data_IF_994668251408
#
_entry.id   IF_994668251408
#
_cell.length_a   1.000
_cell.length_b   1.000
_cell.length_c   1.000
_cell.angle_alpha   90.00
_cell.angle_beta   90.00
_cell.angle_gamma   90.00
#
_symmetry.space_group_name_H-M   'P 1'
#
loop_
_entity.id
_entity.type
_entity.pdbx_description
1 polymer ?
#
# COMPACT_ATOMS: atom_id res chain seq x y z
N UNK A 1 -7.75 -18.81 8.29
CA UNK A 1 -7.42 -17.70 7.25
C UNK A 1 -8.67 -17.16 7.57
N UNK A 2 -9.08 -16.04 7.95
CA UNK A 2 -10.87 -15.79 7.69
C UNK A 2 -11.19 -15.38 6.21
N UNK A 3 -12.13 -16.06 6.16
CA UNK A 3 -13.02 -16.10 4.72
C UNK A 3 -13.67 -14.45 4.26
N UNK A 4 -13.26 -13.88 3.06
CA UNK A 4 -13.64 -13.00 2.78
C UNK A 4 -15.02 -13.36 2.00
N UNK A 5 -15.74 -12.52 1.80
CA UNK A 5 -16.71 -12.49 0.68
C UNK A 5 -16.88 -10.91 -0.08
N UNK A 6 -16.00 -11.05 -1.32
CA UNK A 6 -15.58 -10.54 -2.56
C UNK A 6 -16.61 -9.73 -3.19
N UNK A 7 -16.76 -8.54 -2.69
CA UNK A 7 -18.09 -7.66 -3.69
C UNK A 7 -17.90 -7.91 -4.97
N UNK A 8 -19.56 -8.19 -5.71
CA UNK A 8 -19.68 -8.49 -7.53
C UNK A 8 -19.17 -7.13 -8.29
N UNK A 9 -19.89 -6.01 -7.55
CA UNK A 9 -19.27 -4.79 -8.23
C UNK A 9 -17.78 -4.32 -7.12
N UNK A 10 -17.11 -5.01 -6.86
CA UNK A 10 -16.10 -4.67 -6.17
C UNK A 10 -15.01 -4.82 -6.90
N UNK A 11 -13.84 -3.74 -7.17
CA UNK A 11 -12.83 -3.11 -8.05
C UNK A 11 -11.80 -3.78 -6.74
N UNK A 12 -11.03 -4.68 -7.53
CA UNK A 12 -9.37 -4.67 -6.52
C UNK A 12 -8.58 -3.64 -7.51
N UNK A 13 -7.87 -2.79 -6.58
CA UNK A 13 -6.61 -2.37 -6.91
C UNK A 13 -5.40 -2.89 -6.44
N UNK A 14 -4.57 -2.88 -7.46
CA UNK A 14 -2.75 -3.70 -7.03
C UNK A 14 -1.73 -3.06 -7.47
N UNK A 15 -1.28 -1.92 -7.38
CA UNK A 15 0.23 -1.46 -7.29
C UNK A 15 1.23 -2.47 -6.89
N UNK A 16 1.97 -2.95 -8.02
CA UNK A 16 3.34 -4.02 -8.01
C UNK A 16 4.89 -3.34 -8.25
N UNK A 17 5.35 -3.53 -7.37
CA UNK A 17 7.20 -3.14 -7.67
C UNK A 17 7.41 -4.84 -8.45
N UNK A 18 8.03 -3.95 -9.49
CA UNK A 18 8.63 -4.91 -10.61
C UNK A 18 9.85 -4.17 -10.73
N UNK A 19 10.81 -5.95 -10.66
CA UNK A 19 12.25 -5.54 -10.68
C UNK A 19 13.03 -5.10 -9.45
N UNK A 20 12.47 -4.28 -8.38
CA UNK A 20 12.71 -3.99 -7.43
C UNK A 20 12.82 -2.03 -7.47
N UNK A 21 12.24 -2.03 -8.55
CA UNK A 21 12.27 0.14 -9.04
C UNK A 21 11.60 0.43 -9.53
N UNK A 22 10.60 -0.31 -10.23
CA UNK A 22 9.52 0.04 -11.25
C UNK A 22 8.16 -0.24 -10.77
N UNK A 23 7.15 0.76 -10.54
CA UNK A 23 5.81 0.48 -9.97
C UNK A 23 5.11 0.19 -11.25
N UNK A 24 4.20 -0.53 -11.50
CA UNK A 24 2.82 -0.65 -12.06
C UNK A 24 1.58 -1.02 -10.99
N UNK A 25 0.67 -0.98 -12.00
CA UNK A 25 -0.80 -1.16 -11.19
C UNK A 25 -1.70 -1.83 -12.23
N UNK A 26 -2.77 -2.65 -11.17
CA UNK A 26 -3.47 -3.63 -12.17
C UNK A 26 -4.78 -3.25 -11.40
N UNK A 27 -5.76 -3.50 -12.23
CA UNK A 27 -7.13 -3.56 -11.63
C UNK A 27 -8.08 -4.92 -11.90
N UNK A 28 -8.94 -5.02 -11.12
CA UNK A 28 -9.94 -6.16 -11.39
C UNK A 28 -11.00 -5.61 -11.02
N UNK A 29 -11.86 -5.27 -12.38
CA UNK A 29 -13.24 -5.25 -12.20
C UNK A 29 -13.77 -6.11 -12.58
N UNK A 30 -14.79 -6.26 -10.68
CA UNK A 30 -15.25 -7.34 -10.70
C UNK A 30 -17.08 -7.06 -12.02
N UNK A 31 -17.57 -5.70 -11.84
CA UNK A 31 -18.77 -5.14 -12.00
C UNK A 31 -18.82 -5.63 -13.71
N UNK A 32 -17.68 -5.16 -14.15
CA UNK A 32 -17.35 -4.82 -15.75
C UNK A 32 -16.89 -6.77 -16.41
N UNK A 33 -16.46 -7.44 -15.65
CA UNK A 33 -15.94 -8.51 -16.07
C UNK A 33 -14.56 -8.29 -16.39
N UNK A 34 -13.05 -6.96 -16.28
CA UNK A 34 -12.53 -6.81 -16.78
C UNK A 34 -10.96 -6.18 -16.25
N UNK A 35 -10.24 -6.97 -16.65
CA UNK A 35 -8.38 -6.83 -15.91
C UNK A 35 -8.10 -6.06 -17.05
N UNK A 36 -7.67 -4.58 -16.11
CA UNK A 36 -6.79 -3.81 -16.48
C UNK A 36 -5.03 -3.64 -15.98
N UNK A 37 -4.51 -3.46 -17.00
CA UNK A 37 -2.97 -3.17 -16.59
C UNK A 37 -2.31 -1.88 -17.11
N UNK A 38 -1.99 -0.98 -16.46
CA UNK A 38 -1.18 0.16 -16.64
C UNK A 38 0.30 0.14 -16.17
N UNK A 39 1.14 0.25 -17.22
CA UNK A 39 2.77 0.62 -16.92
C UNK A 39 2.82 2.08 -17.63
N UNK A 40 3.30 2.75 -16.29
CA UNK A 40 3.92 4.27 -17.11
C UNK A 40 4.89 4.18 -18.13
N UNK A 41 5.96 3.01 -18.06
CA UNK A 41 7.13 2.43 -18.93
C UNK A 41 6.95 1.83 -20.28
N UNK A 42 5.72 1.31 -20.40
CA UNK A 42 5.50 0.72 -21.68
C UNK A 42 6.28 -0.59 -21.59
N UNK A 43 7.12 -1.50 -20.34
CA UNK A 43 7.66 -2.44 -20.51
C UNK A 43 6.95 -3.92 -21.33
N UNK A 44 7.56 -4.22 -21.32
CA UNK A 44 7.55 -6.04 -21.80
C UNK A 44 7.07 -6.62 -20.31
N UNK A 45 7.01 -6.16 -19.17
CA UNK A 45 6.84 -7.00 -17.82
C UNK A 45 5.18 -7.43 -17.88
N UNK A 46 4.00 -7.10 -18.94
CA UNK A 46 2.48 -7.11 -18.88
C UNK A 46 2.64 -8.87 -18.65
N UNK A 47 3.36 -9.50 -19.12
CA UNK A 47 3.36 -11.29 -19.42
C UNK A 47 3.61 -11.62 -18.08
N UNK A 48 4.56 -10.95 -17.06
CA UNK A 48 5.19 -11.31 -15.95
C UNK A 48 4.05 -10.77 -14.70
N UNK A 49 3.56 -9.50 -15.10
CA UNK A 49 2.21 -9.17 -14.31
C UNK A 49 1.00 -9.78 -14.25
N UNK A 50 0.45 -9.99 -15.51
CA UNK A 50 -0.21 -10.91 -15.83
C UNK A 50 -0.24 -12.33 -14.67
N UNK A 51 0.51 -13.14 -15.60
CA UNK A 51 1.16 -14.60 -14.17
C UNK A 51 0.55 -14.10 -13.12
N UNK A 52 1.68 -13.23 -12.36
CA UNK A 52 1.76 -12.72 -11.30
C UNK A 52 0.04 -12.75 -10.76
N UNK A 53 -0.99 -12.29 -11.25
CA UNK A 53 -2.58 -11.88 -11.46
C UNK A 53 -3.11 -12.74 -11.70
N UNK A 54 -2.89 -13.76 -12.23
CA UNK A 54 -3.82 -15.14 -12.67
C UNK A 54 -3.00 -15.77 -11.15
N UNK A 55 -2.26 -15.82 -10.49
CA UNK A 55 -2.00 -16.70 -9.28
C UNK A 55 -2.64 -15.85 -8.24
N UNK A 56 -2.79 -14.40 -7.91
CA UNK A 56 -3.55 -14.15 -6.87
C UNK A 56 -5.21 -14.30 -7.02
N UNK A 57 -5.49 -14.14 -8.43
CA UNK A 57 -6.89 -14.64 -8.61
C UNK A 57 -7.42 -16.20 -7.90
N UNK A 58 -6.40 -17.11 -8.38
CA UNK A 58 -6.24 -18.47 -8.41
C UNK A 58 -6.42 -18.42 -6.68
N UNK A 59 -5.59 -17.48 -5.80
CA UNK A 59 -6.00 -17.75 -4.23
C UNK A 59 -7.14 -17.48 -3.97
N UNK A 60 -7.63 -16.11 -4.20
CA UNK A 60 -8.71 -16.13 -4.27
C UNK A 60 -10.27 -16.47 -4.78
N UNK A 61 -9.97 -17.25 -5.33
CA UNK A 61 -11.48 -17.98 -6.28
C UNK A 61 -11.14 -19.39 -4.96
N UNK A 62 -9.65 -19.82 -4.58
CA UNK A 62 -9.25 -21.28 -3.73
C UNK A 62 -10.47 -20.82 -2.25
N UNK A 63 -9.87 -18.93 -1.34
CA UNK A 63 -9.79 -19.58 -0.75
C UNK A 63 -11.36 -18.15 0.41
N UNK A 64 -11.66 -17.91 -1.12
CA UNK A 64 -12.81 -16.94 -0.38
C UNK A 64 -13.78 -16.89 -1.90
N UNK A 65 -14.97 -15.89 -0.64
CA UNK A 65 -16.42 -16.09 -1.88
C UNK A 65 -16.54 -14.91 -2.69
N UNK A 66 -16.86 -14.82 -3.68
CA UNK A 66 -17.59 -14.24 -5.02
C UNK A 66 -18.78 -13.56 -4.64
N UNK A 67 -19.14 -12.23 -4.17
CA UNK A 67 -21.05 -12.30 -4.03
C UNK A 67 -21.45 -12.82 -2.55
N UNK A 68 -21.65 -14.45 -3.09
CA UNK A 68 -22.40 -15.12 -2.31
C UNK A 68 -21.76 -16.49 -2.20
N UNK A 69 -22.43 -17.44 -1.42
CA UNK A 69 -22.11 -18.80 -1.40
C UNK A 69 -22.61 -19.54 -2.41
N UNK A 70 -21.55 -20.19 -3.01
CA UNK A 70 -21.93 -21.02 -3.95
C UNK A 70 -21.88 -20.62 -5.20
N UNK A 71 -21.74 -18.86 -5.33
CA UNK A 71 -21.57 -18.00 -6.99
C UNK A 71 -20.13 -18.84 -7.59
N UNK A 72 -20.10 -18.49 -8.71
CA UNK A 72 -18.93 -18.35 -9.84
C UNK A 72 -18.22 -17.36 -9.72
N UNK A 73 -17.19 -17.54 -9.69
CA UNK A 73 -16.33 -16.24 -9.90
C UNK A 73 -16.30 -15.84 -11.56
N UNK A 74 -16.05 -14.71 -11.56
CA UNK A 74 -16.15 -14.38 -13.27
C UNK A 74 -14.59 -14.73 -13.66
N UNK A 75 -15.05 -14.97 -15.18
CA UNK A 75 -13.95 -14.74 -16.16
C UNK A 75 -13.60 -13.31 -16.50
N UNK A 76 -12.17 -12.82 -16.23
CA UNK A 76 -11.98 -11.26 -16.37
C UNK A 76 -11.52 -11.47 -17.51
N UNK A 77 -11.22 -10.49 -18.57
CA UNK A 77 -11.39 -10.39 -19.88
C UNK A 77 -10.18 -9.64 -20.13
N UNK A 78 -9.20 -9.48 -20.56
CA UNK A 78 -7.94 -8.72 -20.53
C UNK A 78 -8.09 -7.35 -21.26
N UNK A 79 -7.85 -6.59 -20.25
CA UNK A 79 -7.68 -5.05 -21.82
C UNK A 79 -7.21 -4.40 -21.90
N UNK A 80 -6.39 -4.25 -22.69
CA UNK A 80 -5.33 -3.25 -23.41
C UNK A 80 -5.85 -1.86 -23.03
N UNK A 81 -5.52 -0.60 -22.07
CA UNK A 81 -5.88 0.38 -22.51
C UNK A 81 -4.82 1.10 -22.72
N UNK A 82 -4.69 1.94 -23.51
CA UNK A 82 -3.47 2.81 -24.48
C UNK A 82 -4.00 4.24 -24.14
N UNK A 83 -4.76 4.67 -23.94
CA UNK A 83 -4.68 6.08 -23.94
C UNK A 83 -4.71 6.97 -22.30
N UNK A 84 -3.70 7.17 -21.89
CA UNK A 84 -2.92 7.26 -20.50
C UNK A 84 -1.62 7.79 -20.64
N UNK A 85 -1.42 9.39 -19.99
CA UNK A 85 0.00 9.67 -20.38
C UNK A 85 1.05 8.61 -19.26
N UNK A 86 2.57 9.29 -20.31
CA UNK A 86 3.39 7.56 -20.29
C UNK A 86 4.19 8.31 -19.26
N UNK A 87 4.99 7.95 -18.81
CA UNK A 87 6.29 8.38 -18.69
C UNK A 87 7.66 8.62 -18.85
N UNK A 88 8.23 9.95 -19.44
CA UNK A 88 9.64 9.42 -20.46
C UNK A 88 10.43 8.55 -20.31
N UNK A 89 11.16 8.28 -21.42
CA UNK A 89 12.39 7.45 -21.01
C UNK A 89 13.41 7.95 -19.98
N UNK A 90 13.09 9.41 -20.01
CA UNK A 90 14.08 10.07 -19.68
C UNK A 90 14.10 9.89 -17.96
N UNK A 91 12.78 9.77 -17.26
CA UNK A 91 12.48 10.13 -15.84
C UNK A 91 12.57 9.16 -14.34
N UNK A 92 13.23 8.10 -15.01
CA UNK A 92 13.55 7.22 -13.87
C UNK A 92 12.71 6.82 -12.68
N UNK A 93 12.14 8.17 -11.57
CA UNK A 93 11.70 7.80 -10.79
C UNK A 93 10.20 8.32 -10.19
N UNK A 94 9.48 8.42 -11.26
CA UNK A 94 7.96 9.15 -11.31
C UNK A 94 7.04 7.73 -11.17
N UNK A 95 7.71 7.03 -11.65
CA UNK A 95 6.96 5.45 -12.20
C UNK A 95 5.51 5.27 -10.82
N UNK A 96 5.62 5.22 -9.67
CA UNK A 96 4.79 5.33 -8.48
C UNK A 96 4.07 6.54 -8.70
N UNK A 97 4.18 7.80 -8.72
CA UNK A 97 3.24 8.82 -9.20
C UNK A 97 2.66 8.64 -10.17
N UNK A 98 2.87 8.49 -11.43
CA UNK A 98 1.70 7.82 -12.49
C UNK A 98 1.04 6.67 -11.78
N UNK A 99 1.45 5.95 -11.05
CA UNK A 99 0.76 4.76 -10.45
C UNK A 99 0.04 5.50 -9.61
N UNK A 100 -0.29 6.30 -8.97
CA UNK A 100 -1.38 6.81 -7.38
C UNK A 100 -1.87 8.16 -8.85
N UNK A 101 -1.57 8.22 -9.97
CA UNK A 101 -2.39 8.91 -10.57
C UNK A 101 -3.66 8.30 -11.01
N UNK A 102 -2.91 7.07 -11.79
CA UNK A 102 -4.11 6.05 -12.19
C UNK A 102 -5.14 6.19 -11.81
N UNK A 103 -4.53 5.42 -10.10
CA UNK A 103 -5.74 4.75 -9.24
C UNK A 103 -6.63 6.41 -8.89
N UNK A 104 -6.19 7.40 -8.77
CA UNK A 104 -7.11 8.38 -8.60
C UNK A 104 -7.70 8.84 -9.18
N UNK A 105 -7.85 8.58 -10.75
CA UNK A 105 -8.38 9.12 -11.79
C UNK A 105 -9.99 7.99 -12.02
N UNK A 106 -8.93 6.53 -11.91
CA UNK A 106 -10.08 5.53 -12.25
C UNK A 106 -11.33 5.29 -11.08
N UNK A 107 -10.45 5.49 -9.75
CA UNK A 107 -11.53 5.77 -8.54
C UNK A 107 -12.74 6.44 -8.55
N UNK A 108 -12.09 7.26 -9.12
CA UNK A 108 -13.18 9.03 -9.14
C UNK A 108 -14.45 8.86 -10.41
N UNK A 109 -13.67 8.45 -11.27
CA UNK A 109 -14.48 8.40 -12.89
C UNK A 109 -14.95 6.89 -13.18
N UNK A 110 -14.48 6.02 -12.75
CA UNK A 110 -15.21 4.76 -13.19
C UNK A 110 -14.04 4.29 -14.45
N UNK A 111 -14.12 3.25 -15.11
CA UNK A 111 -13.51 3.06 -16.51
C UNK A 111 -14.37 3.84 -17.58
N UNK A 112 -15.10 3.50 -18.01
CA UNK A 112 -15.85 3.94 -19.09
C UNK A 112 -15.65 5.62 -19.10
N UNK A 113 -15.64 6.46 -18.01
CA UNK A 113 -15.83 7.71 -18.24
C UNK A 113 -14.16 8.49 -18.00
N UNK A 114 -13.60 7.62 -17.58
CA UNK A 114 -12.02 8.36 -17.32
C UNK A 114 -11.50 9.16 -18.24
N UNK A 115 -10.68 9.47 -18.54
CA UNK A 115 -10.33 10.46 -19.21
C UNK A 115 -9.40 11.05 -18.30
N UNK A 116 -7.76 10.82 -18.62
CA UNK A 116 -6.54 11.02 -18.17
C UNK A 116 -6.52 12.66 -18.79
N UNK A 117 -5.58 13.05 -17.81
CA UNK A 117 -4.92 14.16 -19.04
C UNK A 117 -3.68 14.24 -19.44
N UNK A 118 -3.63 14.18 -20.52
CA UNK A 118 -2.13 14.27 -21.47
C UNK A 118 -1.35 15.04 -21.25
N UNK A 119 -2.05 16.09 -20.62
CA UNK A 119 -0.29 17.11 -19.76
C UNK A 119 -0.34 17.12 -18.54
N UNK A 120 -0.79 15.74 -18.17
CA UNK A 120 0.14 15.35 -16.68
C UNK A 120 1.61 15.38 -16.41
N UNK A 121 1.61 16.20 -15.05
CA UNK A 121 3.32 16.92 -14.81
C UNK A 121 3.16 15.89 -13.34
N UNK A 122 4.18 14.96 -13.39
CA UNK A 122 4.33 14.13 -12.21
C UNK A 122 4.80 15.14 -10.97
N UNK A 123 5.60 16.00 -11.37
CA UNK A 123 5.91 16.70 -10.18
C UNK A 123 5.31 17.53 -9.46
N UNK A 124 4.27 18.49 -10.24
CA UNK A 124 3.21 19.02 -9.75
C UNK A 124 2.20 18.26 -8.92
N UNK A 125 2.00 16.86 -9.35
CA UNK A 125 1.50 15.85 -8.40
C UNK A 125 1.79 15.62 -7.34
N UNK A 126 3.17 15.30 -7.14
CA UNK A 126 3.90 15.14 -5.56
C UNK A 126 3.90 16.06 -4.76
N UNK A 127 3.78 17.65 -5.20
CA UNK A 127 3.87 18.57 -4.39
C UNK A 127 2.32 18.85 -3.81
N UNK A 128 0.91 17.97 -4.53
CA UNK A 128 -0.25 17.84 -4.09
C UNK A 128 -0.06 16.82 -3.24
N UNK A 129 0.26 15.48 -3.50
CA UNK A 129 0.32 14.25 -2.64
C UNK A 129 1.24 14.65 -1.55
N UNK A 130 1.99 15.78 -1.42
CA UNK A 130 3.15 15.77 -0.04
C UNK A 130 1.93 16.58 0.92
N UNK A 131 1.15 18.13 0.15
CA UNK A 131 -0.10 18.57 0.32
C UNK A 131 -1.12 17.12 1.33
N UNK A 132 -1.81 16.85 0.48
CA UNK A 132 -2.44 15.74 0.68
C UNK A 132 -1.88 15.47 2.00
N UNK A 133 -1.17 14.62 1.85
CA UNK A 133 -0.16 13.39 3.30
C UNK A 133 -0.40 14.30 4.56
N UNK A 134 0.01 15.75 4.31
CA UNK A 134 0.25 16.95 5.35
C UNK A 134 -1.13 17.07 5.88
N UNK A 135 -1.99 16.86 5.31
CA UNK A 135 -3.53 17.33 5.48
C UNK A 135 -4.25 16.06 6.22
N UNK A 136 -4.34 15.11 5.53
CA UNK A 136 -4.90 14.39 5.97
C UNK A 136 -4.54 12.71 6.52
N UNK A 137 -3.15 13.04 7.06
CA UNK A 137 -2.46 11.56 7.81
C UNK A 137 -2.94 11.96 9.32
N UNK A 138 -3.28 11.18 10.45
CA UNK A 138 -3.20 11.35 11.82
C UNK A 138 -2.02 11.54 12.09
N UNK A 139 -2.30 13.09 13.14
CA UNK A 139 -1.13 13.36 13.95
C UNK A 139 -0.66 11.86 14.79
N UNK A 140 0.32 11.25 14.51
CA UNK A 140 0.89 10.10 14.99
C UNK A 140 1.50 9.98 16.14
N UNK A 141 1.80 11.05 16.62
CA UNK A 141 2.27 11.28 18.27
C UNK A 141 1.55 10.36 19.38
N UNK A 142 0.21 10.59 19.32
CA UNK A 142 -0.16 9.53 20.35
C UNK A 142 -0.50 8.17 20.00
N UNK A 143 -0.09 7.70 18.73
CA UNK A 143 -0.57 6.50 18.16
C UNK A 143 0.63 5.54 18.23
N UNK A 144 0.58 4.68 19.13
CA UNK A 144 1.48 3.58 18.99
C UNK A 144 2.32 2.81 17.99
N UNK A 145 3.46 2.78 17.98
CA UNK A 145 3.76 2.89 16.09
C UNK A 145 3.94 1.19 16.19
N UNK A 146 3.48 0.35 17.57
CA UNK A 146 3.45 -1.19 17.34
C UNK A 146 2.36 -1.88 16.81
N UNK A 147 1.02 -1.28 17.92
CA UNK A 147 0.03 -1.46 17.78
C UNK A 147 -0.98 -0.73 16.60
N UNK A 148 -0.54 0.53 16.05
CA UNK A 148 -1.30 1.81 15.67
C UNK A 148 -2.42 2.31 16.75
N UNK A 149 -2.43 2.18 17.47
CA UNK A 149 -3.69 2.39 18.79
C UNK A 149 -3.26 3.69 19.64
N UNK A 150 -4.30 4.10 20.26
CA UNK A 150 -4.05 5.35 21.01
C UNK A 150 -4.05 4.85 22.74
N UNK A 151 -4.25 5.26 23.69
CA UNK A 151 -3.94 4.58 24.75
C UNK A 151 -5.47 4.40 25.38
N UNK A 152 -6.32 5.43 24.25
CA UNK A 152 -7.59 5.33 24.74
C UNK A 152 -8.33 4.09 23.95
N UNK A 153 -7.63 3.20 23.12
CA UNK A 153 -8.32 2.09 22.28
C UNK A 153 -7.40 0.95 22.25
N UNK A 154 -6.42 0.93 23.22
CA UNK A 154 -5.72 -0.09 23.72
C UNK A 154 -6.58 -1.38 24.34
N UNK A 155 -5.50 -2.45 24.13
CA UNK A 155 -6.37 -3.66 24.37
C UNK A 155 -5.78 -3.74 26.13
N UNK A 156 -5.29 -3.16 26.74
CA UNK A 156 -5.14 -2.88 28.00
C UNK A 156 -5.26 -1.40 28.63
N UNK A 157 -6.71 -1.17 27.84
CA UNK A 157 -7.33 0.43 28.35
C UNK A 157 -7.83 -0.37 30.32
N UNK A 158 -8.21 -1.45 30.60
CA UNK A 158 -8.52 -1.98 31.87
C UNK A 158 -7.60 -1.45 32.90
N UNK A 159 -6.49 -1.93 32.31
CA UNK A 159 -5.07 -1.72 33.43
C UNK A 159 -5.11 0.09 33.83
N UNK A 160 -4.34 0.12 35.04
CA UNK A 160 -5.07 1.54 35.23
C UNK A 160 -3.62 2.21 35.13
N UNK A 161 -2.39 1.99 34.06
CA UNK A 161 -1.58 2.68 33.62
C UNK A 161 -0.68 1.94 32.35
N UNK A 162 -1.12 2.68 31.62
CA UNK A 162 -0.76 2.24 30.06
C UNK A 162 0.71 3.16 29.83
N UNK A 163 1.99 2.35 30.02
CA UNK A 163 3.20 3.66 29.50
C UNK A 163 3.31 3.77 28.46
N UNK A 164 4.40 4.58 28.30
CA UNK A 164 4.66 4.89 26.54
C UNK A 164 6.09 5.35 27.11
N UNK A 165 6.54 4.74 26.08
CA UNK A 165 8.27 5.13 25.73
C UNK A 165 8.67 5.41 24.10
N UNK A 166 9.07 6.55 24.02
CA UNK A 166 9.45 7.26 22.70
C UNK A 166 11.00 6.86 22.28
N UNK A 167 11.43 6.45 20.96
CA UNK A 167 12.60 6.50 20.39
C UNK A 167 12.80 7.78 20.29
N UNK A 168 14.50 7.72 20.71
CA UNK A 168 15.09 8.66 20.46
C UNK A 168 15.22 8.88 18.97
N UNK A 169 15.87 7.81 17.97
CA UNK A 169 15.91 8.23 16.59
C UNK A 169 14.82 8.80 15.74
N UNK A 170 13.40 8.45 16.08
CA UNK A 170 12.55 8.26 15.13
C UNK A 170 11.36 9.18 16.00
N UNK A 171 11.57 9.54 17.20
CA UNK A 171 10.67 10.34 17.82
C UNK A 171 9.07 9.58 18.28
N UNK A 172 9.26 8.48 17.47
CA UNK A 172 7.86 7.93 17.42
C UNK A 172 7.32 6.91 19.14
N UNK A 173 6.60 7.03 19.73
CA UNK A 173 5.46 6.81 20.75
C UNK A 173 5.39 5.30 20.38
N UNK A 174 5.60 4.40 21.36
CA UNK A 174 5.26 3.21 21.76
C UNK A 174 4.78 2.52 23.45
N UNK A 175 3.57 1.85 23.21
CA UNK A 175 3.24 1.50 24.86
C UNK A 175 3.94 0.09 25.37
N UNK A 176 4.42 0.05 25.95
CA UNK A 176 5.50 -0.46 26.76
C UNK A 176 4.99 -1.74 26.51
N UNK A 177 4.01 -2.41 26.92
CA UNK A 177 2.58 -3.53 27.20
C UNK A 177 2.67 -3.96 25.82
N UNK A 178 3.01 -3.25 24.62
CA UNK A 178 3.15 -3.68 23.34
C UNK A 178 4.35 -4.43 22.46
N UNK A 179 5.56 -4.49 23.36
CA UNK A 179 6.60 -4.89 23.24
C UNK A 179 6.92 -6.12 24.08
N UNK A 180 7.23 -7.09 23.44
CA UNK A 180 6.66 -8.47 23.41
C UNK A 180 8.15 -8.99 24.69
N UNK A 181 9.29 -7.76 25.06
CA UNK A 181 10.55 -8.21 25.86
C UNK A 181 10.63 -6.75 26.17
N UNK A 182 9.64 -6.39 26.94
CA UNK A 182 10.24 -5.18 28.02
C UNK A 182 11.33 -5.16 28.29
N UNK A 183 11.07 -5.62 28.98
CA UNK A 183 12.75 -5.64 30.12
C UNK A 183 14.21 -5.39 29.02
N UNK A 184 14.49 -5.63 28.19
CA UNK A 184 15.98 -5.39 27.32
C UNK A 184 15.94 -4.22 26.33
N UNK A 185 15.45 -3.27 26.54
CA UNK A 185 15.41 -2.44 25.34
C UNK A 185 15.64 -1.24 26.12
N UNK A 186 16.16 -0.87 27.54
CA UNK A 186 17.39 0.50 27.80
C UNK A 186 18.38 -0.29 27.73
N UNK A 187 19.22 0.62 27.10
CA UNK A 187 20.29 0.77 26.86
C UNK A 187 20.85 1.11 28.34
N UNK A 188 22.63 1.27 28.49
CA UNK A 188 23.04 1.38 29.87
C UNK A 188 22.98 3.15 30.21
N UNK A 189 22.85 3.68 28.67
CA UNK A 189 22.70 5.52 28.74
C UNK A 189 21.20 5.93 28.77
N UNK A 190 20.38 4.86 29.14
CA UNK A 190 18.88 5.35 29.03
C UNK A 190 18.06 6.03 27.02
N UNK A 191 19.03 5.53 26.85
CA UNK A 191 18.48 5.68 25.43
C UNK A 191 17.65 4.46 24.96
N UNK A 192 16.19 4.79 24.02
CA UNK A 192 15.13 3.79 23.72
C UNK A 192 15.74 3.65 22.40
N UNK A 193 15.91 2.69 21.45
CA UNK A 193 15.90 2.76 19.97
C UNK A 193 14.54 1.57 19.60
N UNK A 194 13.63 1.59 18.82
CA UNK A 194 12.96 1.14 18.34
C UNK A 194 13.29 -0.07 17.87
N UNK A 195 12.45 -1.34 17.47
CA UNK A 195 13.21 -2.14 16.16
C UNK A 195 13.27 -2.06 14.95
N UNK A 196 12.29 -0.92 14.48
CA UNK A 196 12.32 -0.35 13.27
C UNK A 196 13.88 0.02 13.04
N UNK A 197 14.19 1.54 14.02
CA UNK A 197 15.32 2.02 14.27
C UNK A 197 16.34 1.25 14.25
N UNK A 198 16.70 -0.25 15.05
CA UNK A 198 18.01 -1.19 14.80
C UNK A 198 17.57 -1.55 13.76
N UNK A 199 16.72 -2.37 13.37
CA UNK A 199 16.61 -2.71 12.25
C UNK A 199 17.42 -1.97 10.81
N UNK A 200 16.92 -0.89 11.14
CA UNK A 200 17.36 0.10 9.69
C UNK A 200 18.93 0.55 10.12
N UNK A 201 19.83 0.40 11.15
CA UNK A 201 20.68 0.72 11.55
C UNK A 201 21.72 -0.43 11.09
N UNK A 202 21.41 -1.51 11.38
CA UNK A 202 22.06 -2.74 11.26
C UNK A 202 21.68 -2.98 9.22
N UNK A 203 20.85 -2.67 8.82
CA UNK A 203 21.25 -2.99 7.35
C UNK A 203 22.04 -2.21 6.44
N UNK A 204 22.11 -1.01 7.21
CA UNK A 204 23.84 -0.21 6.82
C UNK A 204 25.05 -0.54 7.17
N UNK A 205 24.87 -0.74 8.34
CA UNK A 205 26.37 -2.03 8.55
C UNK A 205 26.59 -3.17 7.53
N UNK A 206 25.48 -3.84 7.26
CA UNK A 206 25.63 -4.80 6.46
C UNK A 206 25.98 -4.25 5.23
N UNK A 207 26.11 -3.39 4.75
CA UNK A 207 26.28 -2.90 3.58
C UNK A 207 27.76 -2.00 3.40
N UNK A 208 28.58 -2.52 4.43
CA UNK A 208 30.07 -1.74 4.42
C UNK A 208 30.90 -3.09 4.56
#
# INVERSE_FOLDING_TARGET
MKTIIVPENGLLVMPLQVRGNHWVIMFADFENHKFYFFDPYETMEYNKCRHTFVNILGQLKKNHVYGEVGKVWPKLDFQKFSKYPKQPHTDFYNCGVYVLYFAECILKNKFENVKFNEAFCPIVYREVLKDLLLEESDFMRDICLCCGRTDKQHRHIEEDNVDWVQCDACNRWIIVQCMKDAEQILDIDGNFECLLCISYSKRLQSKY
#
